data_IF_873415675683
#
_entry.id   IF_873415675683
#
_cell.length_a   1.000
_cell.length_b   1.000
_cell.length_c   1.000
_cell.angle_alpha   90.00
_cell.angle_beta   90.00
_cell.angle_gamma   90.00
#
_symmetry.space_group_name_H-M   'P 1'
#
loop_
_entity.id
_entity.type
_entity.pdbx_description
1 polymer ?
#
# COMPACT_ATOMS: atom_id res chain seq x y z
N UNK A 1 17.62 -8.46 -8.52
CA UNK A 1 17.79 -7.48 -10.14
C UNK A 1 16.62 -6.44 -10.05
N UNK A 2 17.45 -5.30 -10.35
CA UNK A 2 15.99 -4.07 -9.82
C UNK A 2 15.54 -3.82 -11.12
N UNK A 3 14.28 -2.99 -11.38
CA UNK A 3 13.98 -2.22 -12.83
C UNK A 3 13.31 -1.01 -12.51
N UNK A 4 13.48 -0.13 -13.09
CA UNK A 4 13.40 1.28 -12.86
C UNK A 4 12.59 2.04 -14.37
N UNK A 5 11.11 2.38 -14.17
CA UNK A 5 10.13 2.68 -15.40
C UNK A 5 10.56 3.89 -15.08
N UNK A 6 10.60 5.09 -16.31
CA UNK A 6 10.67 6.39 -16.35
C UNK A 6 9.40 6.08 -16.99
N UNK A 7 8.21 7.64 -16.98
CA UNK A 7 7.57 7.82 -17.39
C UNK A 7 6.45 9.26 -17.13
N UNK A 8 6.75 9.93 -18.29
CA UNK A 8 5.17 11.46 -17.76
C UNK A 8 4.01 11.00 -16.97
N UNK A 9 3.37 9.84 -17.34
CA UNK A 9 2.20 9.92 -16.52
C UNK A 9 2.32 8.64 -16.20
N UNK A 10 1.65 8.29 -14.59
CA UNK A 10 1.61 7.55 -13.77
C UNK A 10 0.69 6.53 -14.49
N UNK A 11 -0.02 6.56 -15.43
CA UNK A 11 -1.72 5.60 -16.32
C UNK A 11 -0.15 4.86 -16.88
N UNK A 12 0.88 5.08 -17.26
CA UNK A 12 1.36 4.52 -18.04
C UNK A 12 3.10 3.56 -17.20
N UNK A 13 2.57 3.68 -16.10
CA UNK A 13 3.41 2.97 -14.94
C UNK A 13 2.80 1.35 -15.00
N UNK A 14 3.67 0.43 -14.63
CA UNK A 14 3.07 -0.54 -14.07
C UNK A 14 2.37 -0.94 -12.55
N UNK A 15 1.41 -1.23 -12.65
CA UNK A 15 0.43 -1.52 -11.86
C UNK A 15 0.54 -3.02 -11.03
N UNK A 16 1.86 -3.12 -10.17
CA UNK A 16 1.66 -4.27 -9.37
C UNK A 16 0.30 -4.61 -8.68
N UNK A 17 -0.35 -5.76 -8.80
CA UNK A 17 -1.56 -5.94 -7.92
C UNK A 17 -1.51 -6.88 -6.21
N UNK A 18 -0.52 -7.90 -6.66
CA UNK A 18 -0.05 -8.54 -6.21
C UNK A 18 1.25 -8.98 -5.98
N UNK A 19 2.35 -8.91 -4.69
CA UNK A 19 3.44 -9.34 -4.59
C UNK A 19 3.51 -10.89 -4.76
N UNK A 20 4.45 -11.39 -6.10
CA UNK A 20 4.43 -12.31 -7.07
C UNK A 20 4.15 -12.53 -8.15
N UNK A 21 3.47 -11.48 -8.52
CA UNK A 21 3.07 -11.05 -10.14
C UNK A 21 4.18 -11.05 -11.09
N UNK A 22 3.96 -11.60 -11.83
CA UNK A 22 4.87 -12.00 -12.75
C UNK A 22 5.02 -10.50 -13.74
N UNK A 23 6.83 -9.96 -14.70
CA UNK A 23 6.46 -8.83 -14.86
C UNK A 23 6.86 -9.38 -16.38
N UNK A 24 6.57 -9.50 -17.30
CA UNK A 24 7.59 -9.67 -19.04
C UNK A 24 8.16 -8.40 -19.34
N UNK A 25 9.09 -7.75 -19.36
CA UNK A 25 10.13 -7.09 -20.27
C UNK A 25 10.64 -7.38 -21.10
N UNK A 26 9.91 -6.70 -22.15
CA UNK A 26 10.92 -6.76 -23.62
C UNK A 26 12.12 -5.13 -24.03
N UNK A 27 12.84 -5.24 -24.52
CA UNK A 27 13.65 -4.16 -25.62
C UNK A 27 14.27 -3.20 -24.10
N UNK A 28 15.22 -3.94 -23.19
CA UNK A 28 15.31 -2.87 -21.60
C UNK A 28 16.32 -2.67 -22.13
N UNK A 29 16.88 -1.81 -21.42
CA UNK A 29 18.43 -1.64 -20.93
C UNK A 29 18.57 -1.81 -20.10
N UNK A 30 20.33 -2.86 -20.25
CA UNK A 30 20.64 -3.29 -18.99
C UNK A 30 21.83 -2.66 -18.45
N UNK A 31 21.88 -1.83 -17.40
CA UNK A 31 23.06 -0.55 -16.89
C UNK A 31 23.83 -1.24 -15.49
N UNK A 32 24.75 -1.39 -15.27
CA UNK A 32 25.87 -1.80 -14.26
C UNK A 32 26.25 -0.42 -13.61
N UNK A 33 25.89 -0.36 -12.19
CA UNK A 33 26.23 0.96 -11.31
C UNK A 33 26.78 0.09 -10.11
N UNK A 34 27.76 0.49 -9.85
CA UNK A 34 28.74 -0.21 -8.81
C UNK A 34 28.71 -1.57 -8.62
N UNK A 35 28.63 -2.74 -9.35
CA UNK A 35 28.80 -3.73 -9.73
C UNK A 35 27.12 -4.38 -9.92
N UNK A 36 26.31 -3.99 -9.25
CA UNK A 36 25.03 -4.09 -9.50
C UNK A 36 24.46 -4.03 -10.67
N UNK A 37 23.17 -4.63 -11.08
CA UNK A 37 22.53 -4.95 -12.27
C UNK A 37 21.46 -4.35 -12.63
N UNK A 38 21.25 -3.04 -13.10
CA UNK A 38 19.53 -2.22 -13.43
C UNK A 38 19.02 -2.14 -14.39
N UNK A 39 17.86 -2.81 -14.67
CA UNK A 39 16.92 -2.78 -15.66
C UNK A 39 16.48 -1.74 -16.20
N UNK A 40 16.59 -0.68 -17.03
CA UNK A 40 15.70 0.72 -17.15
C UNK A 40 15.01 0.25 -18.47
N UNK A 41 13.68 1.16 -17.97
CA UNK A 41 12.56 0.52 -19.12
C UNK A 41 12.43 1.75 -19.97
N UNK A 42 12.42 2.29 -21.46
CA UNK A 42 12.25 3.42 -21.87
C UNK A 42 11.40 3.31 -22.67
N UNK A 43 10.02 4.02 -22.73
CA UNK A 43 8.70 4.20 -23.76
C UNK A 43 8.85 3.95 -24.93
N UNK A 44 10.12 5.05 -25.13
CA UNK A 44 10.02 4.90 -26.68
C UNK A 44 10.54 3.39 -27.40
N UNK A 45 10.99 2.51 -26.96
CA UNK A 45 11.43 1.15 -27.56
C UNK A 45 10.74 -0.16 -26.51
N UNK A 46 10.86 -0.03 -25.03
CA UNK A 46 10.41 -1.00 -24.06
C UNK A 46 9.02 -1.17 -23.93
N UNK A 47 8.63 -2.66 -24.16
CA UNK A 47 7.44 -2.52 -23.60
C UNK A 47 7.50 -3.80 -22.35
N UNK A 48 5.89 -3.32 -21.66
CA UNK A 48 5.70 -4.64 -20.59
C UNK A 48 4.82 -5.08 -20.86
N UNK A 49 4.30 -6.44 -20.07
CA UNK A 49 2.77 -6.98 -19.66
C UNK A 49 3.31 -7.67 -18.21
N UNK A 50 1.94 -7.64 -17.52
CA UNK A 50 1.93 -8.07 -16.42
C UNK A 50 0.93 -9.05 -15.78
N UNK A 51 1.28 -10.08 -15.43
CA UNK A 51 0.19 -11.40 -15.45
C UNK A 51 0.20 -11.67 -13.74
N UNK A 52 -1.18 -12.43 -13.13
CA UNK A 52 -0.87 -13.13 -12.37
C UNK A 52 0.19 -13.78 -11.96
N UNK A 53 0.75 -14.45 -10.65
CA UNK A 53 1.02 -14.99 -9.84
C UNK A 53 0.81 -16.47 -9.58
N UNK A 54 -0.31 -16.78 -9.50
CA UNK A 54 -0.98 -18.24 -9.11
C UNK A 54 -1.05 -18.88 -10.24
N UNK A 55 -1.05 -20.26 -10.20
CA UNK A 55 -0.66 -21.18 -11.14
C UNK A 55 -2.51 -21.27 -11.45
N UNK A 56 -3.29 -21.23 -10.98
CA UNK A 56 -4.72 -21.59 -11.48
C UNK A 56 -5.22 -19.59 -12.01
N UNK A 57 -4.41 -18.68 -12.81
CA UNK A 57 -4.63 -17.49 -13.31
C UNK A 57 -4.65 -17.55 -14.29
N UNK A 58 -5.47 -17.43 -15.16
CA UNK A 58 -4.95 -17.14 -16.59
C UNK A 58 -4.34 -16.83 -16.90
N UNK A 59 -3.89 -17.05 -18.74
CA UNK A 59 -2.49 -16.80 -18.99
C UNK A 59 -2.74 -14.95 -19.48
N UNK A 60 -3.50 -14.38 -19.32
CA UNK A 60 -3.95 -13.12 -19.96
C UNK A 60 -3.54 -12.00 -18.83
N UNK A 61 -2.79 -11.10 -19.43
CA UNK A 61 -1.88 -10.11 -18.71
C UNK A 61 -3.14 -9.02 -17.97
N UNK A 62 -3.59 -8.67 -17.12
CA UNK A 62 -4.39 -7.58 -16.35
C UNK A 62 -3.62 -6.62 -16.53
N UNK A 63 -2.41 -5.55 -16.97
CA UNK A 63 -1.69 -4.66 -17.69
C UNK A 63 -0.37 -4.94 -18.86
N UNK A 64 -0.88 -4.58 -19.97
CA UNK A 64 -0.18 -4.59 -21.03
C UNK A 64 0.42 -2.78 -21.11
N UNK A 65 1.58 -2.78 -21.52
CA UNK A 65 1.86 -1.53 -22.71
C UNK A 65 1.62 -1.16 -23.39
N UNK A 66 1.57 -0.35 -24.89
CA UNK A 66 0.84 0.00 -26.06
C UNK A 66 1.93 -0.93 -27.12
N UNK A 67 3.00 -1.09 -26.47
CA UNK A 67 3.90 -1.60 -27.93
C UNK A 67 4.85 -3.08 -26.92
N UNK A 68 3.80 -4.03 -26.52
CA UNK A 68 4.18 -5.12 -26.21
C UNK A 68 3.46 -6.66 -26.98
N UNK A 69 3.59 -7.16 -27.47
CA UNK A 69 3.54 -8.42 -28.37
C UNK A 69 3.91 -9.88 -27.71
N UNK A 70 2.28 -10.43 -26.97
CA UNK A 70 3.13 -11.66 -26.30
C UNK A 70 2.99 -12.68 -27.46
N UNK A 71 3.51 -13.55 -27.20
CA UNK A 71 3.92 -15.21 -28.01
C UNK A 71 3.15 -16.56 -26.97
N UNK A 72 3.01 -17.53 -28.04
CA UNK A 72 2.59 -18.98 -27.78
C UNK A 72 3.62 -19.26 -26.41
N UNK A 73 5.16 -19.13 -26.74
CA UNK A 73 5.82 -19.08 -25.76
C UNK A 73 5.91 -18.64 -24.56
N UNK A 74 5.55 -17.52 -24.29
CA UNK A 74 5.44 -16.51 -23.18
C UNK A 74 4.62 -17.78 -21.86
N UNK A 75 3.63 -18.35 -22.24
CA UNK A 75 2.16 -19.36 -21.45
C UNK A 75 3.30 -20.12 -21.18
N UNK A 76 4.17 -20.65 -21.97
CA UNK A 76 5.57 -21.60 -20.90
C UNK A 76 6.10 -21.46 -20.12
N UNK A 77 6.82 -20.09 -20.71
CA UNK A 77 7.54 -19.34 -19.32
C UNK A 77 6.60 -19.04 -18.03
N UNK A 78 5.64 -18.53 -18.40
CA UNK A 78 5.10 -18.30 -16.90
C UNK A 78 4.05 -19.01 -16.23
N UNK A 79 4.13 -20.76 -17.49
CA UNK A 79 3.73 -21.76 -16.49
C UNK A 79 4.93 -22.63 -15.48
N UNK A 80 6.07 -22.01 -15.83
CA UNK A 80 7.20 -22.30 -15.29
C UNK A 80 8.04 -21.60 -13.85
N UNK A 81 7.33 -20.21 -13.83
CA UNK A 81 7.72 -19.06 -12.98
C UNK A 81 6.55 -18.86 -12.08
N UNK A 82 5.13 -19.42 -12.39
CA UNK A 82 4.47 -19.73 -11.50
C UNK A 82 4.12 -21.38 -10.52
N UNK A 83 5.18 -21.91 -11.25
CA UNK A 83 5.53 -23.03 -10.05
C UNK A 83 6.50 -23.02 -9.27
N UNK A 84 7.41 -21.95 -10.14
CA UNK A 84 8.52 -21.70 -9.48
C UNK A 84 8.48 -21.26 -8.13
N UNK A 85 7.10 -19.96 -8.08
CA UNK A 85 7.06 -19.58 -7.16
C UNK A 85 6.33 -20.23 -5.72
N UNK A 86 5.64 -21.30 -6.23
CA UNK A 86 5.36 -22.25 -5.39
C UNK A 86 6.11 -22.47 -4.37
N UNK A 87 7.59 -22.90 -4.85
CA UNK A 87 8.94 -23.97 -3.94
C UNK A 87 9.32 -22.21 -3.30
N UNK A 88 9.19 -20.99 -4.24
CA UNK A 88 10.06 -20.22 -3.98
C UNK A 88 9.57 -18.98 -3.02
N UNK A 89 7.87 -18.85 -2.29
CA UNK A 89 7.61 -17.91 -2.11
C UNK A 89 8.14 -16.55 -1.54
N UNK A 90 7.69 -15.31 -2.10
CA UNK A 90 8.72 -14.19 -1.56
C UNK A 90 8.24 -14.03 -0.57
N UNK A 91 9.67 -13.83 0.10
CA UNK A 91 9.89 -13.28 1.31
C UNK A 91 9.64 -11.91 2.05
N UNK A 92 8.54 -11.49 2.08
CA UNK A 92 7.96 -10.59 3.48
C UNK A 92 7.45 -9.96 4.10
N UNK A 93 7.62 -10.97 5.27
CA UNK A 93 6.71 -10.82 6.40
C UNK A 93 7.31 -10.21 7.72
N UNK A 94 8.67 -10.06 7.40
CA UNK A 94 9.53 -9.45 8.78
C UNK A 94 9.03 -8.56 9.64
N UNK A 95 8.28 -7.55 8.27
CA UNK A 95 8.30 -5.78 8.97
C UNK A 95 6.48 -5.78 9.14
N UNK A 96 5.67 -6.62 8.46
CA UNK A 96 4.25 -6.47 8.49
C UNK A 96 3.61 -6.74 9.77
N UNK A 97 2.98 -5.35 10.07
CA UNK A 97 2.26 -5.91 11.10
C UNK A 97 0.78 -5.96 10.63
N UNK A 98 -0.28 -6.62 12.20
CA UNK A 98 -1.43 -6.19 12.55
C UNK A 98 -1.45 -4.54 13.25
N UNK A 99 -2.67 -4.18 13.27
CA UNK A 99 -2.59 -2.98 14.17
C UNK A 99 -2.80 -3.49 15.49
N UNK A 100 -3.53 -4.72 15.95
CA UNK A 100 -2.91 -5.05 17.40
C UNK A 100 -1.47 -5.00 17.85
N UNK A 101 -0.67 -5.24 17.18
CA UNK A 101 0.51 -5.50 17.39
C UNK A 101 1.71 -4.36 17.39
N UNK A 102 1.21 -3.26 17.16
CA UNK A 102 1.89 -1.78 16.65
C UNK A 102 2.76 -1.44 18.19
N UNK A 103 3.48 -0.73 17.85
CA UNK A 103 4.63 -0.28 18.81
C UNK A 103 4.94 1.28 18.49
N UNK A 104 4.83 2.40 19.70
CA UNK A 104 5.20 3.62 19.29
C UNK A 104 6.64 3.95 18.55
N UNK A 105 6.63 4.88 17.84
CA UNK A 105 8.16 4.86 17.24
C UNK A 105 8.92 3.94 16.73
N UNK A 106 8.03 2.77 16.34
CA UNK A 106 8.55 2.21 15.56
C UNK A 106 8.45 2.30 14.11
N UNK A 107 8.79 1.54 13.06
CA UNK A 107 8.64 0.89 11.61
C UNK A 107 7.92 0.32 11.20
N UNK A 108 7.02 0.19 10.50
CA UNK A 108 6.44 -0.96 10.35
C UNK A 108 5.36 -1.38 8.38
N UNK A 109 5.65 -2.04 8.05
CA UNK A 109 4.00 -2.18 7.09
C UNK A 109 2.88 -2.77 7.92
N UNK A 110 1.93 -2.17 6.76
CA UNK A 110 0.35 -2.51 6.92
C UNK A 110 0.15 -2.69 5.90
N UNK A 111 -0.60 -3.76 6.05
CA UNK A 111 -1.87 -4.42 5.10
C UNK A 111 -3.02 -4.38 5.22
N UNK A 112 -3.81 -3.40 5.19
CA UNK A 112 -5.50 -2.99 5.56
C UNK A 112 -6.52 -2.29 4.46
N UNK A 113 -7.52 -2.32 4.89
CA UNK A 113 -8.97 -1.02 3.94
C UNK A 113 -8.26 0.04 3.84
N UNK A 114 -8.33 0.54 3.03
CA UNK A 114 -8.74 2.02 3.03
C UNK A 114 -10.05 2.49 2.85
N UNK A 115 -10.65 2.90 4.18
CA UNK A 115 -12.18 3.00 4.37
C UNK A 115 -12.07 4.74 3.77
N UNK A 116 -11.53 5.50 4.23
CA UNK A 116 -11.85 6.94 3.62
C UNK A 116 -10.62 7.72 3.37
N UNK A 117 -10.89 8.53 2.86
CA UNK A 117 -9.70 9.41 2.75
C UNK A 117 -10.22 11.11 2.34
N UNK A 118 -9.75 12.13 3.76
CA UNK A 118 -10.05 13.53 2.84
C UNK A 118 -8.97 14.20 3.33
N UNK A 119 -8.96 15.41 3.22
CA UNK A 119 -7.73 16.33 3.22
C UNK A 119 -8.47 17.45 4.65
N UNK A 120 -7.49 17.19 5.38
CA UNK A 120 -7.69 17.93 6.55
C UNK A 120 -7.40 19.63 6.35
N UNK A 121 -7.78 20.65 7.44
CA UNK A 121 -7.98 21.51 7.55
C UNK A 121 -6.18 22.44 7.19
N UNK A 122 -5.33 22.23 7.34
CA UNK A 122 -3.79 22.29 7.35
C UNK A 122 -3.26 22.19 6.04
N UNK A 123 -4.24 21.09 4.83
CA UNK A 123 -3.58 20.48 3.89
C UNK A 123 -2.97 19.24 3.74
N UNK A 124 -2.92 18.56 5.13
CA UNK A 124 -2.71 17.21 5.12
C UNK A 124 -3.74 16.22 4.65
N UNK A 125 -3.25 15.08 4.16
CA UNK A 125 -3.97 14.01 4.40
C UNK A 125 -4.36 12.97 5.29
N UNK A 126 -5.25 12.58 5.19
CA UNK A 126 -5.55 11.90 6.18
C UNK A 126 -6.62 10.51 5.44
N UNK A 127 -5.88 9.18 6.10
CA UNK A 127 -6.49 7.66 5.79
C UNK A 127 -6.94 7.09 6.96
N UNK A 128 -8.32 6.73 6.87
CA UNK A 128 -8.85 5.92 7.63
C UNK A 128 -8.69 4.62 6.99
N UNK A 129 -7.58 3.86 7.94
CA UNK A 129 -7.17 2.54 7.67
C UNK A 129 -8.20 1.61 8.35
N UNK A 130 -8.42 0.68 8.11
CA UNK A 130 -8.44 -0.61 9.16
C UNK A 130 -7.97 -2.16 8.85
N UNK A 131 -8.07 -3.20 9.46
CA UNK A 131 -6.96 -4.27 9.34
C UNK A 131 -8.30 -5.39 9.66
N UNK A 132 -9.03 -5.16 10.63
CA UNK A 132 -10.52 -6.03 11.87
C UNK A 132 -9.50 -6.13 12.85
N UNK A 133 -8.41 -5.76 13.57
CA UNK A 133 -7.72 -6.14 14.50
C UNK A 133 -7.79 -4.61 15.21
N UNK A 134 -8.12 -4.51 16.77
CA UNK A 134 -7.81 -3.27 17.92
C UNK A 134 -6.56 -2.93 18.17
N UNK A 135 -6.18 -1.53 17.77
CA UNK A 135 -4.39 -1.14 18.74
C UNK A 135 -4.32 -1.53 20.00
N UNK A 136 -3.53 -1.85 20.39
CA UNK A 136 -3.15 -1.72 21.70
C UNK A 136 -3.66 -1.07 22.98
N UNK A 137 -4.14 -1.13 23.76
CA UNK A 137 -4.56 -0.37 24.75
C UNK A 137 -3.66 0.85 25.66
N UNK A 138 -4.25 2.49 25.50
CA UNK A 138 -3.44 3.72 25.03
C UNK A 138 -3.88 4.12 26.57
N UNK A 139 -3.03 4.10 27.69
CA UNK A 139 -2.89 4.90 28.87
C UNK A 139 -3.04 6.88 28.18
N UNK A 140 -4.41 6.37 29.24
CA UNK A 140 -4.46 8.23 29.13
C UNK A 140 -3.75 8.91 29.67
N UNK A 141 -2.67 9.64 29.93
CA UNK A 141 -2.04 10.91 30.30
C UNK A 141 -3.15 11.27 30.86
N UNK A 142 -3.91 11.49 32.13
CA UNK A 142 -4.10 12.41 32.58
C UNK A 142 -3.24 13.70 33.30
N UNK A 143 -2.51 14.16 32.57
CA UNK A 143 -2.16 15.44 33.38
C UNK A 143 -3.32 16.33 33.22
N UNK A 144 -4.09 16.05 34.65
CA UNK A 144 -5.39 16.94 34.71
C UNK A 144 -5.05 18.73 35.06
N UNK A 145 -4.16 18.83 35.48
CA UNK A 145 -3.27 20.22 35.73
C UNK A 145 -3.41 21.02 34.53
N UNK A 146 -3.09 20.67 33.36
CA UNK A 146 -2.67 20.97 31.82
C UNK A 146 -4.09 21.28 31.27
N UNK A 147 -5.13 20.20 31.79
CA UNK A 147 -6.17 19.95 30.75
C UNK A 147 -7.03 21.74 31.23
N UNK A 148 -7.07 22.12 32.09
CA UNK A 148 -7.60 23.60 32.60
C UNK A 148 -6.76 25.05 31.75
N UNK A 149 -5.39 24.61 31.34
CA UNK A 149 -4.32 25.70 30.32
C UNK A 149 -4.92 25.16 28.56
N UNK A 150 -4.46 24.21 28.46
CA UNK A 150 -5.10 23.69 26.99
C UNK A 150 -5.43 22.05 27.23
N UNK A 151 -6.78 22.43 26.22
CA UNK A 151 -7.73 21.13 26.55
C UNK A 151 -7.19 20.13 25.65
N UNK A 152 -7.02 18.96 25.64
CA UNK A 152 -6.22 18.01 25.13
C UNK A 152 -8.00 17.55 24.08
N UNK A 153 -7.03 17.82 22.53
CA UNK A 153 -7.97 17.34 21.50
C UNK A 153 -8.20 15.68 21.52
N UNK A 154 -9.66 15.94 21.77
CA UNK A 154 -10.92 14.87 21.47
C UNK A 154 -10.69 14.19 20.44
N UNK A 155 -10.72 14.95 19.38
CA UNK A 155 -10.07 14.68 18.27
C UNK A 155 -9.13 14.93 17.54
N UNK A 156 -8.22 14.38 16.50
CA UNK A 156 -7.19 15.20 15.85
C UNK A 156 -7.09 15.68 15.05
N UNK A 157 -8.51 15.61 14.49
CA UNK A 157 -9.24 16.68 13.31
C UNK A 157 -9.99 17.92 13.61
N UNK A 158 -9.71 18.83 13.52
CA UNK A 158 -10.20 20.09 13.41
C UNK A 158 -11.69 20.10 13.44
N UNK A 159 -12.25 19.46 12.13
CA UNK A 159 -13.72 18.86 11.89
C UNK A 159 -13.97 17.53 11.49
N UNK A 160 -15.14 17.43 11.84
CA UNK A 160 -15.68 15.23 12.25
C UNK A 160 -16.39 15.25 10.46
N UNK A 161 -16.04 14.10 10.35
CA UNK A 161 -16.53 13.64 9.53
C UNK A 161 -17.45 13.77 9.25
N UNK A 162 -18.36 13.83 7.88
CA UNK A 162 -19.92 13.67 7.56
C UNK A 162 -20.34 12.62 8.13
N UNK A 163 -21.44 12.41 8.90
CA UNK A 163 -22.43 10.84 9.27
C UNK A 163 -22.21 10.41 8.57
N UNK A 164 -22.46 10.56 7.21
CA UNK A 164 -22.96 9.44 6.23
C UNK A 164 -21.45 8.65 6.05
N UNK A 165 -19.90 8.96 6.32
CA UNK A 165 -18.96 8.64 6.00
C UNK A 165 -19.29 7.75 7.64
N UNK A 166 -19.19 8.07 8.82
CA UNK A 166 -18.99 7.40 9.77
C UNK A 166 -19.67 6.20 10.39
N UNK A 167 -21.47 6.21 9.28
CA UNK A 167 -22.24 5.06 9.37
C UNK A 167 -21.54 3.96 8.82
N UNK A 168 -20.62 4.33 7.64
CA UNK A 168 -19.99 3.22 7.16
C UNK A 168 -18.59 2.38 7.44
N UNK A 169 -17.83 3.10 8.47
CA UNK A 169 -17.15 2.89 9.63
C UNK A 169 -17.34 1.54 10.05
N UNK A 170 -16.09 0.51 10.19
CA UNK A 170 -16.63 -1.01 10.56
C UNK A 170 -17.17 -0.81 12.11
N UNK A 171 -18.13 -1.36 12.91
CA UNK A 171 -18.04 -1.69 14.18
C UNK A 171 -17.18 -2.46 15.41
N UNK A 172 -16.21 -2.90 14.48
CA UNK A 172 -14.71 -3.75 15.40
C UNK A 172 -13.64 -3.65 14.93
N UNK A 173 -12.59 -3.84 15.54
CA UNK A 173 -11.46 -3.37 15.70
C UNK A 173 -11.19 -1.53 15.39
N UNK A 174 -10.01 -1.25 15.53
CA UNK A 174 -9.42 -0.05 15.46
C UNK A 174 -9.69 0.44 13.79
N UNK A 175 -10.38 1.68 13.64
CA UNK A 175 -10.43 2.88 12.25
C UNK A 175 -8.74 3.90 12.98
N UNK A 176 -7.49 3.32 12.16
CA UNK A 176 -6.40 4.27 12.92
C UNK A 176 -6.42 5.31 11.32
N UNK A 177 -5.92 5.95 12.20
CA UNK A 177 -5.64 7.70 11.29
C UNK A 177 -4.12 7.64 10.91
N UNK A 178 -4.02 7.92 9.27
CA UNK A 178 -2.63 8.30 8.66
C UNK A 178 -2.55 9.59 8.48
N UNK A 179 -1.63 9.89 8.86
CA UNK A 179 -1.38 11.44 7.63
C UNK A 179 -0.38 11.67 7.16
N UNK A 180 -0.61 12.12 5.95
CA UNK A 180 0.52 12.22 4.70
C UNK A 180 0.41 14.01 4.33
N UNK A 181 1.70 14.49 4.68
CA UNK A 181 2.15 16.03 3.58
C UNK A 181 2.23 15.61 2.27
N UNK A 182 2.51 14.51 1.87
CA UNK A 182 2.81 14.47 0.28
C UNK A 182 2.26 13.56 -0.78
N UNK A 183 0.58 13.62 -0.34
CA UNK A 183 -0.47 12.88 -1.12
C UNK A 183 -0.66 13.83 -2.35
N UNK A 184 -0.55 12.71 -3.38
CA UNK A 184 -1.10 13.47 -4.24
C UNK A 184 -2.52 13.45 -4.97
N UNK A 185 -3.48 14.46 -5.18
CA UNK A 185 -4.48 13.74 -5.75
C UNK A 185 -5.36 13.20 -6.78
N UNK A 186 -4.26 13.17 -7.78
CA UNK A 186 -4.29 12.74 -9.18
C UNK A 186 -4.74 10.91 -8.57
N UNK A 187 -4.08 10.64 -7.14
CA UNK A 187 -4.24 9.12 -7.38
C UNK A 187 -5.54 8.75 -6.32
N UNK A 188 -5.88 9.61 -5.49
CA UNK A 188 -7.50 9.67 -5.89
C UNK A 188 -8.52 9.50 -6.32
N UNK A 189 -8.45 9.83 -7.33
CA UNK A 189 -9.42 9.70 -8.82
C UNK A 189 -9.15 8.76 -8.94
N UNK A 190 -8.68 8.05 -8.84
CA UNK A 190 -8.73 6.31 -9.42
C UNK A 190 -8.99 5.24 -8.43
N UNK A 191 -9.87 5.71 -7.18
CA UNK A 191 -9.82 5.25 -6.04
C UNK A 191 -11.18 5.89 -5.39
N UNK A 192 -12.34 5.43 -5.78
CA UNK A 192 -13.52 5.80 -5.54
C UNK A 192 -14.22 5.25 -4.64
N UNK A 193 -14.06 3.99 -4.18
CA UNK A 193 -14.59 3.07 -3.07
C UNK A 193 -13.64 2.37 -2.02
N UNK A 194 -14.05 1.74 -1.33
CA UNK A 194 -12.88 1.10 -0.37
C UNK A 194 -12.25 0.14 -0.91
N UNK A 195 -10.97 -0.13 -0.89
CA UNK A 195 -10.18 -0.60 -1.17
C UNK A 195 -9.08 -1.22 -0.19
N UNK A 196 -8.10 -2.60 -0.92
CA UNK A 196 -7.12 -3.02 0.14
C UNK A 196 -5.89 -2.09 -0.26
N UNK A 197 -4.93 -2.01 0.65
CA UNK A 197 -3.61 -1.49 0.50
C UNK A 197 -2.08 -1.74 1.54
N UNK A 198 -0.86 -1.76 0.92
CA UNK A 198 -0.22 -2.13 1.93
C UNK A 198 0.67 -0.86 1.81
N UNK A 199 0.58 -0.26 3.17
CA UNK A 199 1.24 0.89 3.23
C UNK A 199 2.74 0.21 3.74
N UNK A 200 3.83 0.65 3.43
CA UNK A 200 5.38 0.33 3.50
C UNK A 200 5.83 1.85 4.51
N UNK A 201 6.93 1.31 5.59
CA UNK A 201 7.59 2.33 6.33
C UNK A 201 6.69 3.11 7.01
N UNK A 202 5.62 2.66 7.13
CA UNK A 202 5.07 3.71 8.67
C UNK A 202 5.19 4.04 9.98
N UNK A 203 5.16 4.94 10.46
CA UNK A 203 4.89 4.81 12.05
C UNK A 203 3.95 5.36 12.72
N UNK A 204 3.77 4.83 13.78
CA UNK A 204 2.51 5.38 15.21
C UNK A 204 2.82 5.99 16.30
N UNK A 205 2.23 6.67 16.65
CA UNK A 205 2.66 7.48 17.74
C UNK A 205 1.25 7.50 18.95
N UNK A 206 1.57 7.00 19.98
CA UNK A 206 0.59 7.66 21.10
C UNK A 206 0.50 9.10 21.25
N UNK A 207 -0.55 9.58 20.60
CA UNK A 207 -1.03 10.77 21.60
C UNK A 207 -2.55 11.04 21.67
N UNK A 208 -1.87 11.67 22.99
CA UNK A 208 -3.34 12.43 24.01
C UNK A 208 -4.33 10.54 24.30
N UNK A 209 -3.67 9.64 24.52
CA UNK A 209 -4.80 8.24 24.38
C UNK A 209 -5.22 7.78 23.43
N UNK A 210 -4.85 7.96 21.92
CA UNK A 210 -4.67 7.59 20.73
C UNK A 210 -3.45 7.33 19.94
N UNK A 211 -3.91 6.27 18.98
CA UNK A 211 -3.01 6.09 18.13
C UNK A 211 -3.09 6.83 16.85
N UNK A 212 -1.86 7.41 16.32
CA UNK A 212 -1.75 8.11 15.21
C UNK A 212 -0.66 7.43 14.21
N UNK A 213 -1.00 7.64 12.64
CA UNK A 213 -0.04 6.87 12.38
C UNK A 213 0.30 8.03 10.97
N UNK A 214 1.45 8.10 11.06
CA UNK A 214 2.03 8.90 9.84
C UNK A 214 2.73 8.49 8.67
N UNK A 215 2.94 9.31 7.33
CA UNK A 215 4.00 8.79 6.46
C UNK A 215 4.87 9.06 6.67
N UNK A 216 5.83 8.61 6.22
CA UNK A 216 7.76 9.09 6.35
C UNK A 216 7.73 9.13 4.87
N UNK A 217 8.87 10.12 4.71
CA UNK A 217 9.26 10.89 3.28
C UNK A 217 9.64 9.81 2.54
N UNK A 218 10.26 8.59 3.19
CA UNK A 218 10.03 6.99 2.46
C UNK A 218 9.44 5.85 2.65
N UNK A 219 8.38 6.39 3.06
CA UNK A 219 6.90 5.71 2.97
C UNK A 219 6.50 5.44 1.64
N UNK A 220 5.99 4.41 1.73
CA UNK A 220 5.39 3.94 0.13
C UNK A 220 3.71 3.27 0.40
N UNK A 221 3.13 3.80 -0.47
CA UNK A 221 1.54 2.68 -0.67
C UNK A 221 1.34 2.05 -1.68
N UNK A 222 1.11 0.80 -1.72
CA UNK A 222 0.70 0.12 -3.25
C UNK A 222 -0.43 -0.57 -2.84
N UNK A 223 -1.15 -0.39 -4.04
CA UNK A 223 -2.94 -1.05 -3.92
C UNK A 223 -2.80 -2.55 -4.01
N UNK A 224 -3.55 -3.00 -3.51
CA UNK A 224 -3.36 -4.37 -3.51
C UNK A 224 -4.93 -5.17 -4.03
N UNK A 225 -4.81 -6.33 -4.64
CA UNK A 225 -5.85 -6.85 -5.17
C UNK A 225 -6.46 -7.46 -4.21
N UNK A 226 -8.12 -8.01 -4.10
CA UNK A 226 -9.10 -8.76 -3.16
C UNK A 226 -8.26 -10.04 -3.28
N UNK A 227 -7.33 -10.77 -3.99
CA UNK A 227 -7.05 -11.97 -3.99
C UNK A 227 -5.58 -11.67 -3.80
N UNK A 228 -4.69 -10.70 -3.45
CA UNK A 228 -3.70 -10.95 -2.97
C UNK A 228 -3.73 -11.73 -1.78
N UNK A 229 -2.41 -12.75 -1.62
CA UNK A 229 -2.38 -13.55 -0.62
C UNK A 229 -1.81 -12.92 0.82
N UNK A 230 -1.62 -11.53 0.98
CA UNK A 230 -1.28 -11.20 2.44
C UNK A 230 -2.84 -10.44 2.62
N UNK A 231 -3.77 -10.11 1.37
CA UNK A 231 -4.95 -9.63 1.73
C UNK A 231 -5.77 -10.82 2.23
N UNK A 232 -5.92 -11.90 1.34
CA UNK A 232 -6.95 -13.57 1.93
C UNK A 232 -6.19 -13.31 3.54
N UNK A 233 -4.87 -13.88 4.05
CA UNK A 233 -4.87 -13.81 5.20
C UNK A 233 -5.35 -12.63 6.42
N UNK A 234 -5.57 -11.43 5.91
CA UNK A 234 -6.56 -10.45 7.15
C UNK A 234 -8.26 -11.22 6.76
N UNK A 235 -8.71 -11.43 5.95
CA UNK A 235 -9.94 -12.15 5.72
C UNK A 235 -10.44 -13.18 6.95
N UNK A 236 -9.51 -13.97 6.98
CA UNK A 236 -9.47 -14.95 8.18
C UNK A 236 -9.79 -15.09 9.54
#
# INVERSE_FOLDING_TARGET
>A
ISVTFFANNTALLPCVRSSGDIISLHNVVIKVLHGEFFVTIEKRFSSFALFGGMVSTEFRPYQISMKHQGTKHDNQILTQMRMWLVYHPPGLKDLELQLRNIKSDSTFDLVCKVLHVCEGPSGEWIFYVWDGTDTPATELQTLLDTEAVTPTPLHPEEAPLPREVLCTLPCVGTVLRVFSNRFSKEILHLQKDIYWARFCNITCKQEFGMWKGSLLPSSRIRLLSSEDGSVIERLK
#
